data_IF_902516806797
#
_entry.id   IF_902516806797
#
_cell.length_a   1.000
_cell.length_b   1.000
_cell.length_c   1.000
_cell.angle_alpha   90.00
_cell.angle_beta   90.00
_cell.angle_gamma   90.00
#
_symmetry.space_group_name_H-M   'P 1'
#
loop_
_entity.id
_entity.type
_entity.pdbx_description
1 polymer ?
#
# COMPACT_ATOMS: atom_id res chain seq x y z
N UNK A 1 41.20 -6.13 -6.51
CA UNK A 1 40.33 -5.08 -6.12
C UNK A 1 39.17 -5.30 -6.87
N UNK A 2 38.30 -5.01 -5.62
CA UNK A 2 36.83 -5.23 -5.37
C UNK A 2 36.74 -5.77 -4.51
N UNK A 3 36.32 -5.99 -3.16
CA UNK A 3 35.90 -6.20 -2.47
C UNK A 3 34.89 -5.44 -1.46
N UNK A 4 34.69 -4.30 -1.93
CA UNK A 4 33.79 -3.04 -1.25
C UNK A 4 32.18 -3.28 -1.14
N UNK A 5 31.85 -4.35 -1.50
CA UNK A 5 30.38 -4.40 -1.55
C UNK A 5 29.65 -5.00 -0.63
N UNK A 6 30.09 -5.45 0.74
CA UNK A 6 29.44 -6.92 1.03
C UNK A 6 29.29 -6.06 2.94
N UNK A 7 29.89 -4.42 3.37
CA UNK A 7 29.78 -4.31 4.58
C UNK A 7 28.49 -3.05 4.59
N UNK A 8 27.30 -3.61 4.24
CA UNK A 8 25.84 -2.98 4.12
C UNK A 8 24.86 -4.06 5.38
N UNK A 9 25.39 -5.01 5.45
CA UNK A 9 24.42 -6.09 6.25
C UNK A 9 24.22 -6.42 7.31
N UNK A 10 25.52 -5.83 7.94
CA UNK A 10 24.95 -5.65 9.84
C UNK A 10 25.20 -4.50 10.79
N UNK A 11 23.77 -4.10 10.54
CA UNK A 11 23.85 -2.78 11.75
C UNK A 11 22.53 -3.17 12.51
N UNK A 12 22.51 -3.65 13.45
CA UNK A 12 20.90 -4.08 14.49
C UNK A 12 20.28 -2.67 14.31
N UNK A 13 20.58 -1.49 14.54
CA UNK A 13 19.78 -0.73 13.85
C UNK A 13 19.38 -0.10 12.61
N UNK A 14 19.37 -0.87 11.67
CA UNK A 14 18.57 -1.12 10.68
C UNK A 14 17.78 -2.09 10.75
N UNK A 15 17.92 -2.55 11.85
CA UNK A 15 16.89 -3.92 11.57
C UNK A 15 15.77 -3.23 12.07
N UNK A 16 15.68 -2.68 13.18
CA UNK A 16 14.58 -1.43 13.79
C UNK A 16 13.89 -0.67 13.20
N UNK A 17 14.94 0.29 12.68
CA UNK A 17 14.58 1.50 11.46
C UNK A 17 13.72 0.31 10.70
N UNK A 18 13.58 -0.57 10.07
CA UNK A 18 12.93 -1.40 8.50
C UNK A 18 11.57 -1.96 9.61
N UNK A 19 11.70 -2.15 10.60
CA UNK A 19 10.36 -2.54 11.44
C UNK A 19 9.34 -1.30 11.45
N UNK A 20 9.95 -0.47 11.68
CA UNK A 20 9.47 1.17 12.37
C UNK A 20 8.74 1.49 10.71
N UNK A 21 9.36 1.21 10.01
CA UNK A 21 8.83 1.98 8.50
C UNK A 21 8.01 0.88 7.82
N UNK A 22 8.23 -0.64 8.42
CA UNK A 22 6.88 -1.32 8.01
C UNK A 22 4.91 -0.74 8.90
N UNK A 23 5.50 -0.72 9.93
CA UNK A 23 4.51 -0.28 10.85
C UNK A 23 3.72 1.20 10.60
N UNK A 24 4.71 2.12 10.17
CA UNK A 24 4.46 3.16 10.02
C UNK A 24 3.51 3.45 8.33
N UNK A 25 4.27 2.12 7.54
CA UNK A 25 3.48 2.50 6.30
C UNK A 25 2.52 1.61 6.23
N UNK A 26 2.57 0.28 6.75
CA UNK A 26 1.59 -0.85 7.10
C UNK A 26 -0.06 0.21 7.85
N UNK A 27 0.45 0.86 8.83
CA UNK A 27 -0.66 1.55 9.57
C UNK A 27 -1.42 2.47 8.55
N UNK A 28 -0.53 3.60 7.67
CA UNK A 28 -1.08 4.48 7.13
C UNK A 28 -2.10 3.58 5.78
N UNK A 29 -1.83 2.62 5.23
CA UNK A 29 -2.66 1.69 4.37
C UNK A 29 -3.61 1.06 5.30
N UNK A 30 -4.12 0.75 6.35
CA UNK A 30 -4.85 0.31 6.93
C UNK A 30 -5.90 1.64 7.46
N UNK A 31 -5.27 2.78 7.48
CA UNK A 31 -6.12 3.64 8.34
C UNK A 31 -6.85 4.49 6.54
N UNK A 32 -5.96 4.30 5.29
CA UNK A 32 -6.34 4.97 4.45
C UNK A 32 -7.44 3.72 3.60
N UNK A 33 -7.51 2.51 3.86
CA UNK A 33 -8.56 1.34 3.57
C UNK A 33 -9.39 1.59 4.27
N UNK A 34 -9.53 2.01 5.58
CA UNK A 34 -10.77 1.72 6.54
C UNK A 34 -11.23 3.16 6.09
N UNK A 35 -11.03 4.30 5.69
CA UNK A 35 -11.55 5.31 6.18
C UNK A 35 -12.14 5.27 4.72
N UNK A 36 -11.75 4.63 3.66
CA UNK A 36 -12.62 4.59 2.38
C UNK A 36 -13.38 3.57 2.53
N UNK A 37 -13.55 2.48 3.32
CA UNK A 37 -14.57 1.71 4.19
C UNK A 37 -15.88 2.15 4.49
N UNK A 38 -15.73 3.41 5.11
CA UNK A 38 -16.34 4.45 6.18
C UNK A 38 -17.09 4.87 5.20
N UNK A 39 -16.43 5.62 4.08
CA UNK A 39 -17.08 6.57 3.32
C UNK A 39 -18.24 5.67 2.21
N UNK A 40 -18.98 6.71 1.58
CA UNK A 40 -19.62 5.65 0.99
C UNK A 40 -18.82 5.54 -0.58
N UNK A 41 -19.12 4.00 -1.30
CA UNK A 41 -18.57 4.06 -2.27
C UNK A 41 -18.49 4.47 -3.31
N UNK A 42 -20.08 5.60 -3.66
CA UNK A 42 -20.10 6.53 -4.52
C UNK A 42 -19.39 7.57 -4.62
N UNK A 43 -19.16 8.37 -3.46
CA UNK A 43 -18.26 9.84 -3.36
C UNK A 43 -16.87 8.85 -4.14
N UNK A 44 -16.32 7.46 -3.56
CA UNK A 44 -14.97 7.32 -4.03
C UNK A 44 -15.13 6.87 -6.02
N UNK A 45 -16.13 6.44 -6.26
CA UNK A 45 -16.19 6.11 -7.60
C UNK A 45 -16.22 7.83 -8.48
N UNK A 46 -17.45 8.65 -7.49
CA UNK A 46 -17.27 10.30 -8.14
C UNK A 46 -16.25 10.27 -8.13
N UNK A 47 -15.24 10.78 -7.29
CA UNK A 47 -13.67 11.30 -7.38
C UNK A 47 -12.81 10.16 -8.15
N UNK A 48 -12.89 8.67 -8.49
CA UNK A 48 -12.47 8.72 -9.48
C UNK A 48 -12.74 8.55 -11.22
N UNK A 49 -13.84 8.52 -11.04
CA UNK A 49 -15.03 8.86 -12.53
C UNK A 49 -14.30 10.32 -13.06
N UNK A 50 -13.95 11.41 -11.91
CA UNK A 50 -13.55 13.00 -12.45
C UNK A 50 -12.11 12.82 -13.19
N UNK A 51 -11.37 11.70 -12.71
CA UNK A 51 -10.05 11.89 -13.25
C UNK A 51 -9.76 10.64 -14.86
N UNK A 52 -11.41 10.39 -15.23
CA UNK A 52 -11.38 9.45 -16.21
C UNK A 52 -10.36 8.26 -16.71
N UNK A 53 -9.76 7.75 -15.79
CA UNK A 53 -8.33 6.78 -15.91
C UNK A 53 -9.49 5.46 -16.31
N UNK A 54 -10.16 5.23 -15.55
CA UNK A 54 -11.04 4.06 -15.76
C UNK A 54 -12.39 3.70 -16.26
N UNK A 55 -12.87 2.79 -16.98
CA UNK A 55 -14.00 2.63 -17.77
C UNK A 55 -15.03 2.47 -15.84
N UNK A 56 -16.36 2.66 -16.40
CA UNK A 56 -17.63 2.27 -15.52
C UNK A 56 -17.61 0.88 -14.88
N UNK A 57 -17.37 -0.49 -15.44
CA UNK A 57 -17.38 -1.31 -15.08
C UNK A 57 -16.02 -1.74 -14.43
N UNK A 58 -14.89 -1.01 -14.71
CA UNK A 58 -13.19 -1.53 -13.94
C UNK A 58 -13.48 -0.70 -12.97
N UNK A 59 -14.10 1.01 -12.82
CA UNK A 59 -13.97 1.53 -11.59
C UNK A 59 -14.50 1.30 -10.74
N UNK A 60 -16.22 0.47 -10.94
CA UNK A 60 -16.28 0.21 -9.61
C UNK A 60 -16.05 -0.78 -9.13
N UNK A 61 -15.49 -1.89 -9.74
CA UNK A 61 -14.71 -3.29 -9.25
C UNK A 61 -13.35 -2.81 -8.49
N UNK A 62 -12.77 -1.99 -9.17
CA UNK A 62 -11.20 -1.10 -8.52
C UNK A 62 -11.88 -0.20 -7.04
N UNK A 63 -13.01 0.34 -6.91
CA UNK A 63 -13.19 0.84 -5.89
C UNK A 63 -13.52 -0.04 -4.79
N UNK A 64 -14.25 -1.00 -5.83
CA UNK A 64 -14.77 -2.15 -4.27
C UNK A 64 -13.86 -2.60 -3.66
N UNK A 65 -12.43 -3.27 -4.34
CA UNK A 65 -11.37 -4.31 -4.17
C UNK A 65 -10.07 -3.52 -3.40
N UNK A 66 -10.30 -2.19 -3.80
CA UNK A 66 -8.72 -1.52 -3.10
C UNK A 66 -8.78 -1.18 -2.13
N UNK A 67 -9.86 -0.60 -1.19
CA UNK A 67 -10.00 -0.55 -0.21
C UNK A 67 -10.06 -1.72 1.08
N UNK A 68 -10.37 -3.06 0.68
CA UNK A 68 -9.95 -4.10 1.20
C UNK A 68 -8.28 -4.45 1.18
N UNK A 69 -7.80 -4.29 -0.09
CA UNK A 69 -6.70 -5.43 -0.24
C UNK A 69 -5.78 -4.17 0.41
N UNK A 70 -6.14 -2.76 0.75
CA UNK A 70 -5.22 -1.60 1.20
C UNK A 70 -5.34 -2.55 3.18
N UNK A 71 -6.31 -2.42 3.59
CA UNK A 71 -6.53 -3.53 4.99
C UNK A 71 -5.67 -4.65 4.94
N UNK A 72 -6.05 -5.59 4.34
CA UNK A 72 -5.17 -6.42 4.29
C UNK A 72 -3.70 -6.41 4.16
N UNK A 73 -3.18 -5.73 3.34
CA UNK A 73 -1.58 -5.96 3.08
C UNK A 73 -0.84 -4.77 3.86
N UNK A 74 -1.70 -4.17 4.18
CA UNK A 74 -1.83 -2.84 5.14
C UNK A 74 -1.46 -3.84 6.77
N UNK A 75 -2.15 -4.02 7.32
CA UNK A 75 -2.18 -5.13 8.38
C UNK A 75 -1.14 -6.11 8.25
N UNK A 76 -0.61 -6.79 7.34
CA UNK A 76 0.31 -7.88 6.91
C UNK A 76 1.29 -7.23 7.24
N UNK A 77 1.56 -5.68 6.64
CA UNK A 77 3.16 -5.62 6.87
C UNK A 77 3.12 -5.10 8.91
N UNK A 78 1.86 -4.55 9.30
CA UNK A 78 2.24 -3.86 10.66
C UNK A 78 2.08 -5.83 11.14
N UNK A 79 1.91 -6.49 11.42
CA UNK A 79 1.89 -7.78 11.82
C UNK A 79 3.30 -8.54 11.62
N UNK A 80 3.86 -8.21 10.51
CA UNK A 80 5.18 -8.88 9.70
C UNK A 80 4.69 -10.06 9.12
N UNK A 81 3.66 -10.50 8.93
CA UNK A 81 3.03 -11.52 7.71
C UNK A 81 3.22 -11.20 6.80
N UNK A 82 3.93 -12.57 5.53
CA UNK A 82 4.32 -12.41 4.26
C UNK A 82 4.46 -11.72 3.58
N UNK A 83 5.82 -10.92 4.35
CA UNK A 83 6.72 -9.42 4.12
C UNK A 83 7.39 -8.73 2.73
N UNK A 84 7.09 -10.23 2.25
CA UNK A 84 7.63 -10.01 0.80
C UNK A 84 6.03 -9.66 -0.34
N UNK A 85 5.34 -10.13 -0.01
CA UNK A 85 3.90 -10.54 -0.59
C UNK A 85 3.20 -8.59 -0.67
N UNK A 86 3.16 -8.42 1.02
CA UNK A 86 2.27 -7.49 1.48
C UNK A 86 2.79 -6.09 0.84
N UNK A 87 4.57 -6.37 1.02
CA UNK A 87 5.67 -5.11 0.30
C UNK A 87 5.29 -4.93 -1.02
N UNK A 88 5.15 -5.77 -1.65
CA UNK A 88 5.21 -5.63 -3.47
C UNK A 88 3.20 -5.06 -3.54
N UNK A 89 2.41 -5.90 -2.95
CA UNK A 89 1.50 -5.15 -2.93
C UNK A 89 1.08 -3.70 -2.70
N UNK A 90 1.57 -3.41 -1.21
CA UNK A 90 1.02 -1.96 -1.08
C UNK A 90 2.48 -0.69 -2.35
N UNK A 91 3.63 -1.72 -2.89
CA UNK A 91 3.80 -1.04 -3.94
C UNK A 91 3.46 -0.28 -5.03
N UNK A 92 2.42 -1.28 -5.74
CA UNK A 92 2.05 -1.30 -6.56
C UNK A 92 0.77 -0.47 -6.07
N UNK A 93 -0.29 -0.27 -5.01
CA UNK A 93 -0.87 0.57 -5.08
C UNK A 93 -0.57 1.84 -4.74
N UNK A 94 0.80 2.07 -4.43
CA UNK A 94 1.28 4.00 -4.10
C UNK A 94 1.71 3.55 -5.78
N UNK A 95 1.69 2.74 -7.00
CA UNK A 95 1.77 2.92 -7.69
C UNK A 95 0.29 3.80 -8.45
N UNK A 96 -0.19 2.82 -8.41
CA UNK A 96 -1.60 3.03 -9.17
C UNK A 96 -2.09 4.31 -8.46
N UNK A 97 -2.02 4.83 -6.92
CA UNK A 97 -2.34 6.14 -6.84
C UNK A 97 -1.40 7.24 -7.58
N UNK A 98 -0.30 6.74 -7.88
CA UNK A 98 0.57 7.99 -8.52
C UNK A 98 0.13 8.43 -10.16
N UNK A 99 -0.73 6.78 -10.43
CA UNK A 99 -1.29 7.60 -11.80
C UNK A 99 -2.83 7.94 -11.73
N UNK A 100 -3.31 8.21 -10.20
CA UNK A 100 -4.43 8.08 -9.93
C UNK A 100 -4.56 9.55 -9.60
N UNK A 101 -3.89 10.24 -9.70
CA UNK A 101 -3.85 11.79 -8.62
C UNK A 101 -2.87 12.56 -9.58
#
# INVERSE_FOLDING_TARGET
MMTYVRKWQNNSANNYLVVIFRIIVGGIFVLAGVSKLIAPLAEFIAVADAWGILPDPWLTLYAWTLPWAEVIFGLGLVVGAWHRLSAAMVGLMIVSFLVGI
#
